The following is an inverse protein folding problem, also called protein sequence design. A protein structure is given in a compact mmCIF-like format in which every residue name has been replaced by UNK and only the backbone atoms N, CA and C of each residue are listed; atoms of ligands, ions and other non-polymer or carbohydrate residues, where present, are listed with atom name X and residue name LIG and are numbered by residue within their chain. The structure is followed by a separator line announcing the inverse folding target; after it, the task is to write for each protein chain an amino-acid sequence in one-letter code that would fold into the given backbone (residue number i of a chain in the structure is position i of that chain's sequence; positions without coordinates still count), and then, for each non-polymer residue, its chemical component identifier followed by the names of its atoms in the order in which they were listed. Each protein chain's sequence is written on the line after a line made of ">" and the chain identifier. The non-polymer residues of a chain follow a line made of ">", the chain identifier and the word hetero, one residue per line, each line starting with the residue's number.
data_IF_432675596398
#
_entry.id   IF_432675596398
#
_cell.length_a   1.000
_cell.length_b   1.000
_cell.length_c   1.000
_cell.angle_alpha   90.00
_cell.angle_beta   90.00
_cell.angle_gamma   90.00
#
_symmetry.space_group_name_H-M   'P 1'
#
loop_
_entity.id
_entity.type
_entity.pdbx_description
1 polymer ?
#
# COMPACT_ATOMS: atom_id res chain seq x y z
N UNK A 1 -18.02 15.73 -7.26
CA UNK A 1 -17.31 16.80 -5.89
C UNK A 1 -16.91 16.36 -4.72
N UNK A 2 -16.08 15.49 -4.07
CA UNK A 2 -15.81 14.66 -2.89
C UNK A 2 -15.19 15.55 -2.22
N UNK A 3 -15.89 16.62 -0.96
CA UNK A 3 -15.31 17.18 -0.08
C UNK A 3 -14.45 16.45 0.83
N UNK A 4 -12.80 16.31 0.15
CA UNK A 4 -11.81 16.09 1.14
C UNK A 4 -12.14 16.57 2.53
N UNK A 5 -12.33 15.96 3.50
CA UNK A 5 -12.64 15.82 4.76
C UNK A 5 -11.24 16.63 5.30
N UNK A 6 -11.20 17.62 5.43
CA UNK A 6 -9.81 18.28 6.20
C UNK A 6 -9.91 18.37 7.70
N UNK A 7 -8.90 18.41 8.17
CA UNK A 7 -8.77 18.51 9.62
C UNK A 7 -9.00 19.84 9.81
N UNK A 8 -9.62 20.24 11.20
CA UNK A 8 -10.39 21.29 11.41
C UNK A 8 -9.38 21.87 12.76
N UNK A 9 -8.69 22.74 12.82
CA UNK A 9 -8.55 23.32 14.37
C UNK A 9 -9.06 24.66 14.84
N UNK A 10 -9.91 23.83 15.76
CA UNK A 10 -10.87 25.04 16.52
C UNK A 10 -10.09 25.20 17.92
N UNK A 11 -9.91 26.56 18.47
CA UNK A 11 -9.33 26.77 19.84
C UNK A 11 -7.86 25.88 20.48
N UNK A 12 -6.70 25.75 19.39
CA UNK A 12 -5.94 24.81 19.68
C UNK A 12 -5.90 23.53 19.88
N UNK A 13 -7.23 22.84 19.41
CA UNK A 13 -7.32 21.52 19.35
C UNK A 13 -7.65 20.80 17.76
N UNK A 14 -6.87 19.76 17.76
CA UNK A 14 -6.33 18.94 16.58
C UNK A 14 -7.74 18.14 16.80
N UNK A 15 -8.10 17.83 15.46
CA UNK A 15 -9.18 17.13 14.84
C UNK A 15 -8.54 16.30 14.08
N UNK A 16 -8.88 15.27 14.28
CA UNK A 16 -8.56 14.04 12.72
C UNK A 16 -9.82 13.29 13.20
N UNK A 17 -9.71 13.42 11.44
CA UNK A 17 -11.09 12.63 10.58
C UNK A 17 -10.46 10.62 10.90
N UNK A 18 -11.38 10.26 10.32
CA UNK A 18 -10.66 8.82 10.06
C UNK A 18 -9.71 8.27 9.34
N UNK A 19 -10.03 9.04 7.68
CA UNK A 19 -9.33 8.68 6.53
C UNK A 19 -7.61 9.60 7.31
N UNK A 20 -7.87 10.68 7.31
CA UNK A 20 -5.98 11.70 8.18
C UNK A 20 -5.99 10.56 9.53
N UNK A 21 -6.98 9.76 9.90
CA UNK A 21 -6.14 8.32 11.21
C UNK A 21 -5.72 7.67 10.97
N UNK A 22 -6.21 6.88 9.48
CA UNK A 22 -5.85 5.88 8.93
C UNK A 22 -4.22 6.31 7.47
N UNK A 23 -4.34 6.95 7.14
CA UNK A 23 -2.67 8.08 6.76
C UNK A 23 -2.22 7.83 7.43
N UNK A 24 -2.71 7.98 8.93
CA UNK A 24 -0.91 8.45 9.38
C UNK A 24 -0.48 7.23 10.29
N UNK A 25 -1.37 6.70 10.82
CA UNK A 25 -1.57 4.55 10.99
C UNK A 25 -0.18 4.45 9.96
N UNK A 26 -0.98 4.29 9.18
CA UNK A 26 -0.49 3.39 7.49
C UNK A 26 1.53 4.38 7.27
N UNK A 27 1.15 5.41 7.46
CA UNK A 27 2.83 5.99 7.13
C UNK A 27 3.73 5.60 8.13
N UNK A 28 2.79 5.25 9.48
CA UNK A 28 3.69 5.14 10.94
C UNK A 28 4.16 3.68 10.97
N UNK A 29 3.21 2.75 10.14
CA UNK A 29 3.31 1.28 9.96
C UNK A 29 4.63 1.37 8.75
N UNK A 30 4.57 1.81 7.62
CA UNK A 30 5.31 1.63 7.17
C UNK A 30 7.39 1.84 7.41
N UNK A 31 6.81 2.70 8.68
CA UNK A 31 8.05 3.37 8.74
C UNK A 31 8.39 2.23 9.72
N UNK A 32 7.92 2.28 10.64
CA UNK A 32 8.20 0.77 11.82
C UNK A 32 8.80 0.04 11.30
N UNK A 33 7.93 -0.71 10.29
CA UNK A 33 8.31 -1.51 8.97
C UNK A 33 10.31 -1.68 8.77
N UNK A 34 10.02 -0.44 7.95
CA UNK A 34 11.34 -0.53 7.33
C UNK A 34 12.86 -0.04 8.45
N UNK A 35 12.58 0.63 9.91
CA UNK A 35 13.16 0.12 10.73
C UNK A 35 13.17 -1.02 11.36
N UNK A 36 12.68 -1.90 10.83
CA UNK A 36 13.09 -3.32 11.64
C UNK A 36 12.00 -3.10 13.14
N UNK A 37 11.43 -2.63 13.60
CA UNK A 37 10.67 -2.51 14.79
C UNK A 37 10.28 -4.03 15.08
N UNK A 38 9.71 -3.94 16.26
CA UNK A 38 8.80 -5.31 16.52
C UNK A 38 7.85 -5.36 15.85
N UNK A 39 7.62 -6.75 15.24
CA UNK A 39 6.31 -7.07 14.05
C UNK A 39 5.04 -7.14 15.11
N UNK A 40 5.01 -7.24 16.08
CA UNK A 40 3.41 -7.17 16.83
C UNK A 40 2.85 -5.63 16.41
N UNK A 41 3.59 -4.81 17.19
CA UNK A 41 3.89 -3.74 16.96
C UNK A 41 3.48 -2.68 15.74
N UNK A 42 4.40 -2.77 14.29
CA UNK A 42 4.28 -2.74 13.06
C UNK A 42 2.50 -3.80 12.58
N UNK A 43 2.36 -4.73 13.42
CA UNK A 43 1.13 -5.48 12.59
C UNK A 43 0.30 -4.76 13.37
N UNK A 44 -0.01 -4.44 14.31
CA UNK A 44 -0.98 -3.46 15.49
C UNK A 44 -1.18 -2.27 14.79
N UNK A 45 -0.48 -0.91 13.87
CA UNK A 45 -0.55 0.11 13.28
C UNK A 45 -1.50 -0.19 12.26
N UNK A 46 -0.36 -1.14 11.19
CA UNK A 46 -0.75 -1.33 10.44
C UNK A 46 -1.96 -2.46 10.22
N UNK A 47 -2.22 -3.08 10.93
CA UNK A 47 -4.24 -3.48 11.27
C UNK A 47 -5.40 -1.85 11.58
N UNK A 48 -4.57 -1.66 12.41
CA UNK A 48 -6.02 -0.05 12.75
C UNK A 48 -5.96 0.48 11.42
N UNK A 49 -5.21 0.86 10.41
CA UNK A 49 -5.22 1.68 9.15
C UNK A 49 -5.74 0.86 8.59
N UNK A 50 -5.80 -0.43 8.20
CA UNK A 50 -6.63 -1.24 7.04
C UNK A 50 -8.00 -1.51 7.95
N UNK A 51 -8.25 -1.28 9.08
CA UNK A 51 -9.72 -1.24 9.40
C UNK A 51 -10.35 -0.04 9.33
N UNK A 52 -9.61 0.74 9.31
CA UNK A 52 -10.58 2.43 9.54
C UNK A 52 -10.66 2.36 7.75
N UNK A 53 -9.71 1.87 6.66
CA UNK A 53 -9.70 1.71 4.92
C UNK A 53 -10.98 1.19 4.62
N UNK A 54 -10.88 0.44 5.58
CA UNK A 54 -12.43 -0.92 5.39
C UNK A 54 -13.75 -0.53 5.25
N UNK A 55 -13.30 0.00 6.79
CA UNK A 55 -15.10 0.55 6.99
C UNK A 55 -15.30 1.71 6.35
N UNK A 56 -14.56 2.65 6.21
CA UNK A 56 -14.67 3.72 4.80
C UNK A 56 -14.94 3.06 3.48
N UNK A 57 -14.40 2.25 2.84
CA UNK A 57 -14.92 1.60 1.57
C UNK A 57 -16.40 1.12 2.15
N UNK A 58 -16.21 0.43 3.32
CA UNK A 58 -18.14 0.24 3.41
C UNK A 58 -19.38 1.22 2.99
N UNK A 59 -18.48 1.79 4.16
CA UNK A 59 -19.72 3.20 4.02
C UNK A 59 -19.61 3.63 2.26
N UNK A 60 -18.88 3.83 1.82
CA UNK A 60 -19.23 4.07 0.03
C UNK A 60 -20.03 3.17 -0.59
N UNK A 61 -19.97 1.71 -0.02
CA UNK A 61 -20.51 0.58 -0.65
C UNK A 61 -19.87 -0.40 -1.59
N UNK A 62 -18.79 -0.22 -0.70
CA UNK A 62 -17.29 -0.90 -1.86
C UNK A 62 -17.07 -1.92 -0.58
N UNK A 63 -16.81 -3.39 -1.42
CA UNK A 63 -16.22 -4.38 -0.16
C UNK A 63 -15.10 -4.74 -0.13
N UNK A 64 -13.89 -4.24 0.82
CA UNK A 64 -12.89 -4.46 0.88
C UNK A 64 -11.92 -5.55 -0.16
N UNK A 65 -12.39 -6.76 0.42
CA UNK A 65 -12.31 -8.41 0.50
C UNK A 65 -12.11 -8.59 -1.41
N UNK A 66 -12.76 -8.12 -2.23
CA UNK A 66 -13.10 -8.26 -3.65
C UNK A 66 -11.93 -7.09 -4.35
N UNK A 67 -12.31 -5.39 -3.80
CA UNK A 67 -11.63 -4.72 -4.32
C UNK A 67 -10.31 -4.88 -4.93
N UNK A 68 -9.64 -5.01 -3.95
CA UNK A 68 -7.97 -5.11 -3.66
C UNK A 68 -7.43 -5.90 -5.80
N UNK A 69 -8.23 -7.31 -5.39
CA UNK A 69 -7.81 -7.75 -6.76
C UNK A 69 -8.88 -7.38 -8.22
N UNK A 70 -10.05 -7.85 -7.89
CA UNK A 70 -11.08 -7.59 -9.12
C UNK A 70 -10.44 -5.82 -9.84
N UNK A 71 -10.41 -4.93 -8.78
CA UNK A 71 -9.92 -3.29 -9.50
C UNK A 71 -8.90 -3.09 -9.69
N UNK A 72 -7.91 -3.74 -8.88
CA UNK A 72 -6.41 -4.34 -9.83
C UNK A 72 -6.37 -4.56 -11.00
N UNK A 73 -7.07 -5.36 -11.41
CA UNK A 73 -7.29 -6.23 -13.07
C UNK A 73 -8.24 -4.87 -13.53
N UNK A 74 -9.11 -4.52 -13.44
CA UNK A 74 -10.15 -3.45 -14.26
C UNK A 74 -9.33 -2.29 -14.34
N UNK A 75 -8.49 -1.80 -13.24
CA UNK A 75 -7.65 -0.12 -13.25
C UNK A 75 -6.29 -0.81 -14.63
N UNK A 76 -5.75 -2.00 -14.29
CA UNK A 76 -4.89 -2.62 -15.24
C UNK A 76 -5.12 -2.69 -16.54
N UNK A 77 -6.48 -3.16 -16.61
CA UNK A 77 -7.21 -3.10 -18.06
C UNK A 77 -7.63 -1.66 -19.00
N UNK A 78 -7.76 -0.71 -17.94
CA UNK A 78 -7.98 0.71 -17.57
C UNK A 78 -6.88 1.13 -18.95
N UNK A 79 -5.49 0.95 -17.68
CA UNK A 79 -4.18 1.63 -18.44
C UNK A 79 -3.73 1.13 -19.69
N UNK A 80 -4.48 0.00 -19.91
CA UNK A 80 -3.95 -0.60 -21.23
C UNK A 80 -4.27 -0.07 -22.42
N UNK A 81 -5.88 0.61 -22.20
CA UNK A 81 -7.21 0.89 -22.97
C UNK A 81 -6.42 2.68 -23.40
N UNK A 82 -5.95 2.69 -22.10
CA UNK A 82 -5.37 4.47 -22.24
C UNK A 82 -3.84 5.10 -23.09
N UNK A 83 -3.38 3.36 -23.21
CA UNK A 83 -2.21 3.29 -23.23
C UNK A 83 -1.10 3.58 -22.81
N UNK A 84 -1.26 3.58 -21.49
CA UNK A 84 -0.35 3.69 -20.17
C UNK A 84 0.73 2.67 -20.24
N UNK A 85 -0.11 1.14 -20.23
CA UNK A 85 0.74 -0.09 -20.26
C UNK A 85 0.35 -0.90 -21.59
N UNK A 86 1.15 -1.89 -22.14
CA UNK A 86 0.81 -3.00 -22.73
C UNK A 86 0.88 -4.14 -21.83
N UNK A 87 -0.09 -5.01 -23.03
CA UNK A 87 -0.22 -6.64 -22.15
C UNK A 87 1.04 -7.54 -21.74
N UNK A 88 1.78 -7.25 -22.54
CA UNK A 88 3.36 -8.20 -22.14
C UNK A 88 3.52 -7.82 -20.60
N UNK A 89 3.31 -6.49 -20.38
CA UNK A 89 3.75 -6.37 -19.11
C UNK A 89 3.06 -7.00 -18.07
N UNK A 90 2.03 -7.47 -17.93
CA UNK A 90 1.18 -8.14 -17.36
C UNK A 90 1.40 -10.09 -17.33
N UNK A 91 2.39 -10.45 -18.17
CA UNK A 91 3.20 -11.43 -18.50
C UNK A 91 3.95 -12.30 -16.91
N UNK A 92 4.31 -11.16 -16.20
CA UNK A 92 4.16 -11.94 -14.41
C UNK A 92 3.09 -12.03 -14.10
N UNK A 93 2.73 -11.88 -14.26
CA UNK A 93 0.96 -12.38 -13.37
C UNK A 93 0.52 -13.99 -13.68
N UNK A 94 1.48 -15.00 -15.00
CA UNK A 94 1.27 -15.82 -15.06
C UNK A 94 -0.27 -15.63 -16.71
N UNK A 95 -0.38 -16.96 -17.24
CA UNK A 95 -1.33 -17.19 -18.20
C UNK A 95 -2.80 -16.94 -18.21
N UNK A 96 -2.95 -17.00 -16.62
CA UNK A 96 -4.38 -17.21 -16.48
C UNK A 96 -4.49 -15.54 -15.65
N UNK A 97 -3.53 -14.90 -15.20
CA UNK A 97 -4.04 -13.20 -14.67
C UNK A 97 -3.81 -12.72 -16.37
N UNK A 98 -2.67 -12.53 -16.86
CA UNK A 98 -2.85 -11.78 -18.39
C UNK A 98 -3.87 -12.16 -19.45
N UNK A 99 -4.35 -13.40 -19.25
CA UNK A 99 -5.89 -13.59 -19.93
C UNK A 99 -6.88 -12.87 -19.25
N UNK A 100 -7.11 -12.70 -17.46
CA UNK A 100 -8.22 -11.76 -16.95
C UNK A 100 -7.68 -10.60 -17.21
N UNK A 101 -6.61 -9.82 -17.28
CA UNK A 101 -6.47 -8.28 -18.02
C UNK A 101 -6.98 -8.34 -19.27
N UNK A 102 -6.91 -9.02 -20.58
CA UNK A 102 -7.41 -8.89 -21.85
C UNK A 102 -8.49 -9.26 -21.71
N UNK A 103 -9.57 -9.99 -21.33
CA UNK A 103 -10.24 -10.04 -21.26
C UNK A 103 -11.01 -8.41 -20.41
N UNK A 104 -10.91 -8.39 -19.88
CA UNK A 104 -11.32 -6.67 -19.01
C UNK A 104 -11.18 -6.04 -19.95
N UNK A 105 -9.44 -5.46 -21.14
CA UNK A 105 -9.21 -4.63 -22.03
C UNK A 105 -10.77 -4.92 -23.04
N UNK A 106 -10.75 -5.95 -23.47
CA UNK A 106 -11.83 -6.37 -24.51
C UNK A 106 -13.29 -5.96 -24.10
N UNK A 107 -13.85 -5.95 -22.96
CA UNK A 107 -14.37 -5.78 -21.92
C UNK A 107 -15.12 -4.23 -22.27
N UNK A 108 -13.74 -3.43 -21.28
CA UNK A 108 -13.93 -2.04 -21.10
C UNK A 108 -14.00 -1.37 -22.46
N UNK A 109 -13.45 -1.79 -23.62
CA UNK A 109 -12.74 -1.32 -24.45
C UNK A 109 -14.55 -1.42 -25.20
N UNK A 110 -15.12 -2.38 -25.28
CA UNK A 110 -16.46 -2.75 -25.85
C UNK A 110 -17.46 -1.72 -25.35
N UNK A 111 -17.26 -1.20 -24.11
CA UNK A 111 -17.89 0.15 -23.13
C UNK A 111 -16.94 0.87 -22.29
N UNK A 112 -16.93 1.94 -23.79
CA UNK A 112 -16.09 2.60 -22.84
C UNK A 112 -16.18 4.07 -22.05
N UNK A 113 -17.92 3.97 -22.17
CA UNK A 113 -18.31 5.16 -21.08
C UNK A 113 -18.64 3.86 -19.69
N UNK A 114 -17.93 3.01 -19.19
CA UNK A 114 -18.27 2.54 -18.04
C UNK A 114 -17.07 3.40 -17.09
N UNK A 115 -17.62 3.38 -15.93
CA UNK A 115 -16.83 4.51 -14.84
C UNK A 115 -16.40 3.09 -14.17
N UNK A 116 -15.31 2.61 -13.96
CA UNK A 116 -14.61 1.31 -13.03
C UNK A 116 -14.44 2.16 -11.86
N UNK A 117 -14.44 3.55 -11.22
CA UNK A 117 -15.30 3.70 -10.16
C UNK A 117 -16.05 3.63 -9.37
N UNK A 118 -17.19 2.81 -10.29
CA UNK A 118 -18.69 3.03 -10.03
C UNK A 118 -19.17 1.55 -10.14
N UNK A 119 -18.18 0.60 -10.50
CA UNK A 119 -18.27 -0.51 -10.32
C UNK A 119 -18.33 -1.17 -9.12
N UNK A 120 -19.48 -1.59 -8.73
CA UNK A 120 -19.58 -2.55 -7.35
C UNK A 120 -19.35 -3.86 -7.52
N UNK A 121 -18.11 -4.34 -6.59
CA UNK A 121 -18.03 -5.93 -6.85
C UNK A 121 -18.92 -6.48 -5.46
N UNK A 122 -19.64 -7.48 -5.36
CA UNK A 122 -20.19 -8.54 -4.81
C UNK A 122 -19.90 -10.16 -4.93
N UNK A 123 -19.08 -10.42 -3.72
CA UNK A 123 -19.17 -12.06 -4.07
C UNK A 123 -19.75 -13.05 -2.49
N UNK A 124 -19.54 -14.12 -2.33
CA UNK A 124 -19.73 -14.98 -1.63
C UNK A 124 -19.71 -14.37 -0.06
N UNK A 125 -20.52 -14.44 0.86
CA UNK A 125 -20.56 -13.89 2.51
C UNK A 125 -19.08 -14.84 3.14
N UNK A 126 -19.61 -16.38 2.54
CA UNK A 126 -18.08 -17.06 2.63
C UNK A 126 -17.03 -16.44 2.59
N UNK A 127 -16.85 -15.95 1.75
CA UNK A 127 -15.09 -15.46 0.88
C UNK A 127 -14.82 -14.46 1.59
N UNK A 128 -15.81 -13.14 1.59
CA UNK A 128 -15.70 -11.85 2.83
C UNK A 128 -15.40 -12.87 4.48
N UNK A 129 -15.83 -13.48 4.95
CA UNK A 129 -15.82 -13.85 6.54
C UNK A 129 -14.30 -14.32 6.52
N UNK A 130 -13.98 -15.72 5.04
CA UNK A 130 -12.72 -16.21 5.62
C UNK A 130 -11.68 -14.95 5.21
N UNK A 131 -11.78 -14.18 4.07
CA UNK A 131 -10.76 -12.86 3.93
C UNK A 131 -10.57 -12.37 5.39
N UNK A 132 -11.78 -12.10 5.89
CA UNK A 132 -11.40 -11.24 7.11
C UNK A 132 -10.60 -11.91 8.56
N UNK A 133 -11.09 -12.99 8.52
CA UNK A 133 -10.85 -14.12 9.76
C UNK A 133 -9.41 -14.06 9.58
N UNK A 134 -8.64 -14.52 8.32
CA UNK A 134 -7.52 -14.25 8.16
C UNK A 134 -6.55 -13.31 8.42
N UNK A 135 -7.02 -11.86 7.82
CA UNK A 135 -6.34 -10.71 7.62
C UNK A 135 -6.28 -10.28 9.79
N UNK A 136 -7.34 -10.69 10.21
CA UNK A 136 -7.21 -10.08 11.86
C UNK A 136 -7.06 -11.14 12.56
N UNK A 137 -6.47 -12.24 12.04
CA UNK A 137 -6.70 -13.09 13.45
C UNK A 137 -5.40 -13.08 14.29
N UNK A 138 -4.60 -12.31 14.21
CA UNK A 138 -3.35 -11.33 15.13
C UNK A 138 -3.76 -10.35 15.47
N UNK A 139 -4.96 -8.93 14.76
CA UNK A 139 -5.37 -8.38 15.54
C UNK A 139 -6.44 -8.69 16.75
N UNK A 140 -7.47 -9.73 16.21
CA UNK A 140 -8.29 -10.38 17.50
C UNK A 140 -7.35 -11.07 17.99
N UNK A 141 -6.34 -11.80 18.59
CA UNK A 141 -5.41 -12.13 19.08
C UNK A 141 -5.43 -10.98 20.32
N UNK A 142 -4.63 -10.11 19.32
CA UNK A 142 -4.55 -8.86 20.63
C UNK A 142 -5.81 -8.14 21.02
N UNK A 143 -6.27 -7.83 20.63
CA UNK A 143 -7.98 -6.95 20.83
C UNK A 143 -8.53 -7.53 22.18
N UNK A 144 -8.50 -9.47 22.42
CA UNK A 144 -9.47 -10.48 23.01
C UNK A 144 -8.83 -11.10 24.12
N UNK A 145 -7.41 -10.34 25.06
CA UNK A 145 -6.76 -10.88 25.99
C UNK A 145 -7.96 -11.03 27.21
N UNK A 146 -8.85 -10.67 26.69
CA UNK A 146 -10.04 -11.16 28.12
C UNK A 146 -10.55 -11.71 28.10
N UNK A 147 -10.66 -12.84 27.09
CA UNK A 147 -11.24 -14.02 26.51
C UNK A 147 -10.32 -15.00 26.49
N UNK A 148 -8.92 -14.33 26.21
CA UNK A 148 -7.99 -15.93 26.19
C UNK A 148 -6.28 -15.37 26.49
N UNK A 149 -6.76 -14.90 28.09
CA UNK A 149 -5.46 -14.49 28.49
C UNK A 149 -3.93 -15.30 28.64
N UNK A 150 -4.33 -16.46 28.47
CA UNK A 150 -2.83 -17.56 28.17
C UNK A 150 -3.30 -18.36 26.82
N UNK A 151 -3.77 -17.49 25.92
CA UNK A 151 -3.48 -17.68 24.42
C UNK A 151 -2.34 -17.26 23.70
N UNK A 152 -1.22 -18.42 22.79
CA UNK A 152 -0.45 -17.74 21.99
C UNK A 152 -0.27 -17.93 21.04
N UNK A 153 0.04 -16.68 19.87
CA UNK A 153 -0.05 -15.93 18.86
C UNK A 153 1.64 -16.66 18.07
N UNK A 154 1.58 -17.27 17.38
CA UNK A 154 2.95 -17.32 16.96
C UNK A 154 3.37 -16.51 16.21
N UNK A 155 4.46 -15.56 15.95
CA UNK A 155 4.46 -14.85 15.26
C UNK A 155 4.95 -15.25 14.19
N UNK A 156 5.28 -16.15 13.52
CA UNK A 156 5.01 -16.72 12.11
C UNK A 156 4.05 -16.59 11.00
N UNK A 157 3.03 -16.32 11.88
CA UNK A 157 1.48 -15.88 11.20
C UNK A 157 1.45 -14.13 10.80
N UNK A 158 2.26 -13.62 11.55
CA UNK A 158 2.24 -12.05 10.93
C UNK A 158 2.57 -12.08 10.02
N UNK A 159 2.01 -11.41 9.39
CA UNK A 159 2.05 -11.15 7.82
C UNK A 159 1.96 -9.55 7.53
N UNK A 160 3.61 -8.32 7.90
CA UNK A 160 3.21 -7.04 8.61
C UNK A 160 3.19 -6.67 6.26
N UNK A 161 3.99 -7.45 6.08
CA UNK A 161 3.98 -6.67 4.57
C UNK A 161 2.53 -6.64 3.54
N UNK A 162 1.82 -8.06 3.75
CA UNK A 162 0.38 -8.30 3.25
C UNK A 162 -0.40 -7.35 4.07
N UNK A 163 -0.73 -6.99 5.24
CA UNK A 163 -1.64 -5.77 6.20
C UNK A 163 -1.43 -4.33 5.19
N UNK A 164 -0.07 -4.11 5.13
CA UNK A 164 0.43 -2.75 4.83
C UNK A 164 -0.19 -2.61 3.31
N UNK A 165 0.04 -3.46 2.33
CA UNK A 165 0.22 -3.88 1.02
C UNK A 165 -1.57 -3.17 0.39
N UNK A 166 -2.60 -4.51 1.58
CA UNK A 166 -3.60 -4.20 1.39
C UNK A 166 -4.49 -2.70 2.06
N UNK A 167 -3.76 -2.08 2.84
CA UNK A 167 -3.75 -0.88 3.39
C UNK A 167 -3.63 -0.14 2.13
N UNK A 168 -2.89 -0.37 1.72
CA UNK A 168 -2.07 0.93 0.71
C UNK A 168 -3.54 0.89 -0.64
N UNK A 169 -3.26 -0.54 -0.84
CA UNK A 169 -4.83 -0.95 -1.87
C UNK A 169 -6.17 -0.11 -1.45
N UNK A 170 -6.77 0.37 -0.24
CA UNK A 170 -7.75 0.35 0.42
C UNK A 170 -7.82 1.88 0.69
N UNK A 171 -6.38 2.36 0.78
CA UNK A 171 -6.17 3.79 0.42
C UNK A 171 -6.18 4.63 -0.98
N UNK A 172 -6.11 3.89 -1.81
CA UNK A 172 -5.82 4.27 -3.21
C UNK A 172 -7.24 4.14 -3.89
N UNK A 173 -7.81 3.36 -2.99
CA UNK A 173 -9.80 3.35 -3.49
C UNK A 173 -10.29 4.31 -2.87
N UNK A 174 -9.56 5.20 -1.61
CA UNK A 174 -10.48 5.83 -1.26
C UNK A 174 -9.75 7.23 -1.93
N UNK A 175 -9.43 7.33 -2.75
CA UNK A 175 -8.37 8.51 -3.58
C UNK A 175 -7.31 9.23 -2.85
N UNK A 176 -6.63 8.89 -2.05
CA UNK A 176 -5.64 8.46 -1.44
C UNK A 176 -4.52 9.04 -2.25
N UNK A 177 -3.96 10.30 -1.59
CA UNK A 177 -2.70 10.42 -2.15
C UNK A 177 -1.58 8.95 -2.40
N UNK A 178 -1.09 8.76 -3.45
CA UNK A 178 0.18 7.47 -3.85
C UNK A 178 1.24 8.95 -3.34
N UNK A 179 1.70 8.54 -1.84
CA UNK A 179 2.97 9.13 -0.63
C UNK A 179 4.21 8.40 -0.97
N UNK A 180 5.40 8.95 -1.16
CA UNK A 180 6.58 8.30 -1.36
C UNK A 180 6.76 7.46 -0.30
N UNK A 181 6.12 6.98 0.80
CA UNK A 181 6.20 6.07 1.57
C UNK A 181 5.56 4.63 1.22
N UNK A 182 4.38 5.04 0.42
CA UNK A 182 3.21 4.01 -0.28
C UNK A 182 4.15 3.77 -1.55
N UNK A 183 4.86 4.25 -2.02
CA UNK A 183 5.15 4.14 -3.78
C UNK A 183 6.51 3.07 -3.41
N UNK A 184 7.56 3.67 -2.11
CA UNK A 184 8.97 2.68 -2.13
C UNK A 184 8.31 1.98 -1.17
N UNK A 185 7.52 1.83 -0.48
CA UNK A 185 7.22 0.27 0.19
C UNK A 185 6.57 -0.77 -0.83
N UNK A 186 5.92 -0.46 -1.97
CA UNK A 186 5.22 -1.35 -2.75
C UNK A 186 6.38 -1.63 -4.18
N UNK A 187 6.88 -0.68 -4.42
CA UNK A 187 8.74 -1.08 -5.34
C UNK A 187 9.56 -1.90 -4.06
N UNK A 188 10.09 -1.78 -3.18
CA UNK A 188 10.34 -2.28 -2.11
C UNK A 188 10.28 -3.95 -2.18
N UNK A 189 8.44 -4.28 -2.05
CA UNK A 189 8.09 -5.53 -1.65
C UNK A 189 8.02 -6.29 -3.18
N UNK A 190 8.08 -5.62 -4.06
CA UNK A 190 8.35 -6.13 -5.12
C UNK A 190 10.02 -6.45 -5.78
N UNK A 191 11.17 -5.73 -5.73
CA UNK A 191 12.84 -5.91 -5.38
C UNK A 191 12.15 -7.22 -4.76
N UNK A 192 11.88 -7.64 -3.63
CA UNK A 192 12.00 -8.56 -2.45
C UNK A 192 11.50 -9.67 -2.69
N UNK A 193 10.53 -9.65 -4.06
CA UNK A 193 9.55 -10.85 -4.22
C UNK A 193 8.59 -11.26 -3.15
N UNK A 194 8.04 -10.39 -2.29
CA UNK A 194 6.98 -10.61 -1.59
C UNK A 194 5.83 -9.94 -2.81
N UNK A 195 5.51 -9.51 -3.06
CA UNK A 195 4.51 -8.48 -4.21
C UNK A 195 4.64 -8.91 -5.64
N UNK A 196 3.55 -9.30 -6.28
CA UNK A 196 3.50 -9.55 -7.89
C UNK A 196 3.39 -8.24 -8.33
N UNK A 197 4.00 -7.49 -9.40
CA UNK A 197 3.90 -6.48 -10.09
C UNK A 197 3.40 -5.14 -9.66
N UNK A 198 4.38 -4.21 -8.42
CA UNK A 198 3.09 -2.78 -8.03
C UNK A 198 3.53 -2.24 -9.53
N UNK A 199 1.58 -1.23 -9.03
CA UNK A 199 1.80 0.74 -9.98
C UNK A 199 3.06 1.20 -9.26
N UNK A 200 4.42 1.08 -9.55
CA UNK A 200 5.60 1.94 -8.88
C UNK A 200 6.21 2.17 -10.42
N UNK A 201 7.17 2.81 -9.84
CA UNK A 201 8.15 3.88 -10.63
C UNK A 201 9.15 2.91 -11.53
N UNK A 202 9.44 2.36 -12.74
CA UNK A 202 9.75 1.35 -13.28
C UNK A 202 11.76 1.20 -13.13
N UNK A 203 11.62 2.92 -12.96
CA UNK A 203 13.19 3.25 -12.28
C UNK A 203 13.70 2.72 -10.96
N UNK A 204 12.40 3.22 -10.52
CA UNK A 204 12.89 2.75 -8.84
C UNK A 204 12.89 1.34 -9.16
N UNK A 205 12.30 0.34 -9.23
CA UNK A 205 12.24 -1.27 -9.44
C UNK A 205 13.78 -1.26 -9.55
N UNK A 206 14.12 -0.60 -11.09
CA UNK A 206 15.15 -1.44 -11.62
C UNK A 206 16.33 -1.68 -10.68
N UNK A 207 16.44 -0.26 -9.90
CA UNK A 207 17.55 -0.17 -8.71
C UNK A 207 16.96 -0.82 -7.57
N UNK A 208 16.10 -1.26 -7.35
CA UNK A 208 16.16 -1.98 -6.22
C UNK A 208 16.85 -3.58 -6.23
N UNK A 209 16.30 -4.06 -7.30
CA UNK A 209 16.62 -5.14 -7.75
C UNK A 209 17.93 -5.17 -7.93
N UNK A 210 18.45 -4.17 -8.00
CA UNK A 210 19.92 -4.79 -8.02
C UNK A 210 20.78 -4.70 -6.03
N UNK A 211 20.09 -4.63 -5.33
CA UNK A 211 20.45 -4.50 -3.93
C UNK A 211 20.00 -5.93 -3.22
N UNK A 212 20.33 -5.91 -2.52
CA UNK A 212 19.82 -7.21 -1.19
C UNK A 212 18.68 -6.54 -0.44
N UNK A 213 18.33 -7.69 0.28
CA UNK A 213 17.13 -7.00 0.97
C UNK A 213 17.62 -5.90 1.99
N UNK A 214 18.64 -6.24 2.78
CA UNK A 214 19.11 -5.22 3.79
C UNK A 214 19.44 -4.17 3.22
N UNK A 215 20.08 -3.94 2.08
CA UNK A 215 20.60 -2.66 1.57
C UNK A 215 19.31 -2.11 0.70
N UNK A 216 17.96 -2.76 0.85
CA UNK A 216 16.92 -2.04 0.43
C UNK A 216 16.42 -1.16 1.81
N UNK A 217 16.35 -2.26 3.04
CA UNK A 217 15.57 -1.83 4.10
C UNK A 217 16.83 -0.50 5.07
N UNK A 218 17.90 -0.75 4.19
CA UNK A 218 18.60 0.32 4.72
C UNK A 218 18.41 1.81 3.85
N UNK A 219 18.29 1.24 2.50
CA UNK A 219 17.59 2.61 1.80
C UNK A 219 16.75 3.14 2.53
N UNK A 220 15.25 2.46 2.59
CA UNK A 220 14.33 2.93 3.23
C UNK A 220 14.40 3.61 4.73
N UNK A 221 15.11 3.27 5.51
CA UNK A 221 15.40 3.33 6.82
C UNK A 221 15.99 5.35 6.59
N UNK A 222 17.31 5.20 5.92
CA UNK A 222 17.92 6.31 5.59
C UNK A 222 17.13 7.77 4.72
N UNK A 223 15.59 7.30 3.83
CA UNK A 223 15.26 7.87 3.57
C UNK A 223 14.06 8.51 4.06
N UNK A 224 13.05 7.28 4.53
CA UNK A 224 11.28 7.81 4.85
C UNK A 224 12.03 7.89 6.19
N UNK A 225 12.89 7.54 6.92
CA UNK A 225 12.68 7.31 8.67
C UNK A 225 13.49 8.59 9.15
N UNK A 226 14.70 8.37 8.82
CA UNK A 226 15.76 9.60 9.18
C UNK A 226 15.63 10.77 8.33
N UNK A 227 15.21 11.12 7.04
CA UNK A 227 14.81 12.45 6.54
C UNK A 227 14.68 13.83 7.50
N UNK A 228 13.72 13.59 8.56
CA UNK A 228 13.80 14.38 9.58
C UNK A 228 14.98 15.41 10.52
N UNK A 229 16.03 13.93 10.60
CA UNK A 229 17.17 14.45 11.72
C UNK A 229 18.25 14.71 10.45
N UNK A 230 19.21 15.80 10.71
CA UNK A 230 20.32 16.76 10.38
C UNK A 230 21.44 15.42 10.33
N UNK A 231 21.41 14.46 10.16
CA UNK A 231 22.43 13.28 10.19
C UNK A 231 22.92 12.94 9.04
N UNK A 232 24.22 14.14 8.69
CA UNK A 232 25.43 13.28 7.73
C UNK A 232 26.13 11.86 8.10
N UNK A 233 25.29 10.77 7.58
CA UNK A 233 25.98 9.48 7.10
C UNK A 233 26.69 9.39 5.89
N UNK A 234 27.96 9.47 5.20
CA UNK A 234 28.17 9.51 4.23
C UNK A 234 28.75 8.00 4.34
N UNK A 235 27.54 7.38 3.18
CA UNK A 235 27.70 6.38 3.23
C UNK A 235 28.55 6.23 1.42
N UNK A 236 29.92 5.92 1.60
CA UNK A 236 30.53 5.64 0.54
C UNK A 236 29.74 4.89 -0.22
N UNK A 237 29.43 5.62 -1.49
CA UNK A 237 28.33 5.03 -2.39
C UNK A 237 29.31 5.27 -3.80
N UNK A 238 30.81 5.02 -3.73
CA UNK A 238 31.46 4.78 -5.09
C UNK A 238 31.29 3.42 -5.56
N UNK A 239 30.23 3.21 -6.01
CA UNK A 239 30.40 3.08 -8.32
C UNK A 239 29.11 2.56 -7.97
N UNK A 240 28.30 3.58 -9.00
CA UNK A 240 27.49 2.91 -10.11
C UNK A 240 25.61 3.47 -9.62
N UNK A 241 25.16 3.92 -8.24
CA UNK A 241 23.52 3.60 -8.21
C UNK A 241 23.79 5.81 -7.99
N UNK A 242 24.72 6.36 -7.83
CA UNK A 242 24.41 7.74 -7.08
C UNK A 242 23.54 9.01 -7.92
N UNK A 243 23.84 9.04 -9.45
CA UNK A 243 22.96 9.63 -9.92
C UNK A 243 21.40 9.41 -10.10
N UNK A 244 21.21 8.17 -10.30
CA UNK A 244 19.60 7.70 -10.71
C UNK A 244 18.98 7.48 -9.29
N UNK A 245 19.75 7.05 -8.33
CA UNK A 245 19.25 7.09 -6.65
C UNK A 245 18.86 9.15 -6.64
N UNK A 246 19.58 9.46 -6.73
CA UNK A 246 19.61 11.26 -6.29
C UNK A 246 18.77 11.81 -6.77
N UNK A 247 18.47 11.43 -8.03
CA UNK A 247 17.59 12.24 -9.39
C UNK A 247 16.01 11.34 -8.71
N UNK A 248 16.06 10.37 -8.65
CA UNK A 248 14.65 9.70 -7.43
C UNK A 248 14.55 10.34 -6.82
N UNK A 249 15.59 10.57 -5.37
CA UNK A 249 15.08 11.09 -4.28
C UNK A 249 14.74 12.41 -4.36
N UNK A 250 15.65 13.58 -5.35
CA UNK A 250 15.31 14.98 -5.57
C UNK A 250 13.69 14.78 -6.03
N UNK A 251 13.24 14.04 -7.26
CA UNK A 251 12.27 13.99 -7.37
C UNK A 251 10.89 13.54 -6.62
N UNK A 252 11.30 13.09 -5.66
CA UNK A 252 10.46 12.57 -4.48
C UNK A 252 10.35 14.10 -3.42
N UNK A 253 11.44 14.49 -3.61
CA UNK A 253 11.62 15.84 -2.32
C UNK A 253 10.81 16.82 -3.39
N UNK A 254 10.62 16.76 -4.58
CA UNK A 254 10.18 17.87 -5.43
C UNK A 254 8.41 17.87 -5.42
N UNK A 255 7.97 16.42 -5.55
CA UNK A 255 6.23 15.93 -4.82
C UNK A 255 6.16 16.76 -4.17
N UNK A 256 4.77 17.63 -3.58
CA UNK A 256 4.38 18.66 -2.73
C UNK A 256 3.59 17.21 -1.69
N UNK A 257 4.64 17.37 -0.81
CA UNK A 257 4.06 16.68 0.31
C UNK A 257 2.81 16.82 0.75
N UNK A 258 2.40 15.82 1.43
CA UNK A 258 1.14 16.21 1.93
C UNK A 258 1.13 16.88 3.32
N UNK A 259 0.12 18.09 3.62
CA UNK A 259 0.43 18.87 4.80
C UNK A 259 1.07 18.51 5.52
N UNK A 260 2.37 18.42 6.12
CA UNK A 260 2.92 18.45 7.85
C UNK A 260 1.96 19.21 8.39
N UNK A 261 1.71 18.43 9.87
CA UNK A 261 0.99 19.17 10.85
C UNK A 261 2.26 20.03 11.10
#
# INVERSE_FOLDING_TARGET
>A
MVELIKNTIEEGKIFVNKLSAAERQLSAAIRMYFMEEDQLAVHTVASAALNLYADLMKSRGKEPAFYGGIYGVLRAARDVLDGEFSLDQFDSWGVEGRKLIQDMVEFLGANPKIDIEAIRVNGPDSFVRQFWTEKRKAYNFLKHADRDPDGFLDEAHINNENIIAEAIGNALHLNCKMTPDKEFFFSAMYAMDFLIDPPSDPMLIWILKQLSADEIMSLARRHLCYSRVDDAFEIDLDSKFDLATKMYLKRLKEKPRPPTL
#
